data_IF_634463091157
#
_entry.id   IF_634463091157
#
_cell.length_a   1.000
_cell.length_b   1.000
_cell.length_c   1.000
_cell.angle_alpha   90.00
_cell.angle_beta   90.00
_cell.angle_gamma   90.00
#
_symmetry.space_group_name_H-M   'P 1'
#
loop_
_entity.id
_entity.type
_entity.pdbx_description
1 polymer ?
#
# COMPACT_ATOMS: atom_id res chain seq x y z
N UNK A 1 17.62 69.75 -22.58
CA UNK A 1 17.06 68.85 -21.75
C UNK A 1 16.97 68.05 -23.19
N UNK A 2 17.49 66.49 -22.10
CA UNK A 2 17.48 65.14 -22.45
C UNK A 2 17.21 64.48 -21.10
N UNK A 3 16.24 63.39 -21.26
CA UNK A 3 15.58 62.94 -19.69
C UNK A 3 16.56 62.30 -19.67
N UNK A 4 16.79 61.86 -18.44
CA UNK A 4 17.32 60.75 -17.81
C UNK A 4 16.60 59.64 -17.00
N UNK A 5 15.31 59.85 -17.17
CA UNK A 5 13.75 59.10 -16.15
C UNK A 5 13.66 57.68 -17.05
N UNK A 6 13.82 57.22 -17.52
CA UNK A 6 13.41 56.05 -18.48
C UNK A 6 13.86 54.46 -18.14
N UNK A 7 15.59 54.62 -17.65
CA UNK A 7 15.81 53.21 -17.77
C UNK A 7 16.08 52.72 -16.11
N UNK A 8 15.32 53.12 -15.38
CA UNK A 8 15.14 52.73 -14.03
C UNK A 8 14.26 51.64 -13.77
N UNK A 9 12.98 52.08 -14.19
CA UNK A 9 11.80 50.98 -14.19
C UNK A 9 12.07 49.47 -14.57
N UNK A 10 12.26 49.11 -16.05
CA UNK A 10 12.42 47.97 -16.94
C UNK A 10 12.80 46.99 -15.88
N UNK A 11 14.20 47.31 -15.52
CA UNK A 11 14.64 46.01 -15.04
C UNK A 11 14.73 45.20 -13.77
N UNK A 12 13.62 46.49 -12.29
CA UNK A 12 13.18 46.26 -11.67
C UNK A 12 12.06 45.00 -11.53
N UNK A 13 11.49 45.17 -12.80
CA UNK A 13 9.84 44.65 -13.02
C UNK A 13 9.94 43.50 -13.19
N UNK A 14 11.29 42.83 -14.40
CA UNK A 14 11.34 41.45 -14.65
C UNK A 14 12.35 40.41 -12.95
N UNK A 15 12.78 41.62 -12.79
CA UNK A 15 13.54 40.73 -11.61
C UNK A 15 12.15 40.09 -10.45
N UNK A 16 11.12 40.89 -10.39
CA UNK A 16 10.74 40.82 -9.66
C UNK A 16 9.55 39.84 -10.14
N UNK A 17 9.22 39.56 -11.09
CA UNK A 17 8.47 38.74 -12.11
C UNK A 17 9.24 37.11 -11.89
N UNK A 18 10.29 37.18 -12.02
CA UNK A 18 11.32 36.07 -12.26
C UNK A 18 11.52 35.65 -10.94
N UNK A 19 11.46 36.22 -9.90
CA UNK A 19 11.41 35.33 -8.17
C UNK A 19 9.69 35.23 -7.82
N UNK A 20 8.70 36.29 -8.26
CA UNK A 20 7.43 35.26 -8.05
C UNK A 20 6.83 34.23 -9.07
N UNK A 21 7.60 33.99 -9.71
CA UNK A 21 7.84 32.86 -10.90
C UNK A 21 7.99 31.57 -9.88
N UNK A 22 9.17 32.15 -9.30
CA UNK A 22 10.00 30.83 -8.76
C UNK A 22 9.90 30.43 -7.75
N UNK A 23 8.93 31.74 -6.70
CA UNK A 23 8.07 31.41 -5.50
C UNK A 23 7.25 30.32 -5.80
N UNK A 24 6.58 30.86 -7.01
CA UNK A 24 5.12 29.97 -7.27
C UNK A 24 5.35 28.59 -7.68
N UNK A 25 6.49 28.46 -8.26
CA UNK A 25 7.32 27.04 -8.77
C UNK A 25 7.53 26.05 -7.42
N UNK A 26 7.65 26.72 -6.54
CA UNK A 26 8.81 26.09 -6.10
C UNK A 26 7.56 25.54 -4.17
N UNK A 27 6.24 26.32 -4.51
CA UNK A 27 5.19 26.02 -3.55
C UNK A 27 4.27 25.32 -4.01
N UNK A 28 4.77 24.80 -5.07
CA UNK A 28 3.88 24.10 -6.05
C UNK A 28 4.04 22.19 -5.82
N UNK A 29 6.00 22.91 -5.66
CA UNK A 29 6.63 21.66 -5.97
C UNK A 29 6.62 20.98 -4.17
N UNK A 30 6.64 22.14 -2.87
CA UNK A 30 6.48 21.80 -1.98
C UNK A 30 5.27 21.00 -1.30
N UNK A 31 4.01 21.62 -1.89
CA UNK A 31 2.20 21.44 -1.45
C UNK A 31 2.54 19.93 -2.49
N UNK A 32 3.38 19.38 -3.20
CA UNK A 32 3.09 18.08 -4.44
C UNK A 32 3.47 16.96 -3.23
N UNK A 33 4.84 17.62 -2.65
CA UNK A 33 5.26 16.48 -2.13
C UNK A 33 4.71 15.97 -0.65
N UNK A 34 4.17 17.36 0.31
CA UNK A 34 2.91 17.08 0.95
C UNK A 34 2.13 16.02 1.18
N UNK A 35 1.14 16.70 0.20
CA UNK A 35 0.13 15.51 -0.39
C UNK A 35 0.79 14.12 -0.57
N UNK A 36 1.92 13.50 -1.22
CA UNK A 36 2.31 12.76 -1.46
C UNK A 36 2.71 11.88 -0.17
N UNK A 37 3.55 12.67 1.26
CA UNK A 37 3.69 12.11 1.95
C UNK A 37 2.39 11.74 2.81
N UNK A 38 1.39 12.88 2.99
CA UNK A 38 0.17 12.54 3.53
C UNK A 38 -0.70 11.51 3.20
N UNK A 39 -0.23 11.13 1.76
CA UNK A 39 -1.31 9.88 1.07
C UNK A 39 -0.54 8.76 1.40
N UNK A 40 0.91 8.79 1.42
CA UNK A 40 1.51 7.62 2.27
C UNK A 40 1.08 7.44 3.36
N UNK A 41 0.88 8.05 4.35
CA UNK A 41 0.81 8.53 5.71
C UNK A 41 -0.67 7.44 5.86
N UNK A 42 -1.59 7.99 5.63
CA UNK A 42 -2.67 7.05 5.09
C UNK A 42 -2.54 5.71 4.49
N UNK A 43 -2.18 5.12 4.03
CA UNK A 43 -1.78 3.95 3.52
C UNK A 43 -1.61 3.17 4.59
N UNK A 44 -0.23 3.67 5.48
CA UNK A 44 0.00 3.26 6.44
C UNK A 44 -1.04 2.94 7.54
N UNK A 45 -1.84 3.00 7.48
CA UNK A 45 -3.12 2.40 8.61
C UNK A 45 -3.89 1.65 8.69
N UNK A 46 -3.54 0.85 7.14
CA UNK A 46 -4.33 -0.26 7.41
C UNK A 46 -3.42 -1.74 7.93
N UNK A 47 -3.82 -2.21 8.51
CA UNK A 47 -3.14 -3.60 9.28
C UNK A 47 -3.39 -4.28 8.46
N UNK A 48 -1.91 -5.53 8.28
CA UNK A 48 -2.31 -7.02 7.58
C UNK A 48 -1.42 -7.63 8.50
N UNK A 49 -2.36 -8.96 8.67
CA UNK A 49 -1.84 -9.72 9.58
C UNK A 49 -2.54 -11.21 9.63
N UNK A 50 -1.91 -12.17 10.31
CA UNK A 50 -2.64 -13.40 10.10
C UNK A 50 -2.88 -14.04 11.75
N UNK A 51 -3.93 -14.19 12.46
CA UNK A 51 -4.40 -14.33 13.60
C UNK A 51 -3.98 -15.22 14.05
N UNK A 52 -4.39 -15.58 15.72
CA UNK A 52 -3.29 -16.20 16.52
C UNK A 52 -4.39 -17.75 16.06
N UNK A 53 -3.13 -18.63 16.09
CA UNK A 53 -3.13 -19.81 14.83
C UNK A 53 -3.18 -20.50 13.61
N UNK A 54 -2.97 -19.34 12.96
CA UNK A 54 -1.99 -19.13 11.61
C UNK A 54 -3.03 -19.52 10.75
N UNK A 55 -4.61 -19.67 10.81
CA UNK A 55 -5.71 -19.74 10.47
C UNK A 55 -6.49 -18.83 9.54
N UNK A 56 -6.13 -17.48 9.92
CA UNK A 56 -7.11 -16.70 8.99
C UNK A 56 -6.59 -15.56 9.07
N UNK A 57 -6.18 -14.66 8.04
CA UNK A 57 -6.05 -13.91 6.94
C UNK A 57 -6.69 -12.65 7.25
N UNK A 58 -6.36 -11.56 8.10
CA UNK A 58 -7.01 -10.14 8.49
C UNK A 58 -6.15 -9.13 7.89
N UNK A 59 -7.37 -8.55 7.55
CA UNK A 59 -6.99 -6.95 7.34
C UNK A 59 -7.49 -6.12 8.14
N UNK A 60 -7.36 -4.91 8.64
CA UNK A 60 -7.93 -4.19 9.52
C UNK A 60 -7.73 -2.78 9.22
N UNK A 61 -8.93 -1.85 8.89
CA UNK A 61 -8.71 -0.60 8.21
C UNK A 61 -8.09 0.00 9.61
N UNK A 62 -7.55 1.27 10.25
CA UNK A 62 -7.05 2.20 11.42
C UNK A 62 -7.42 3.36 10.52
N UNK A 63 -7.67 3.61 8.87
CA UNK A 63 -7.67 5.50 9.07
C UNK A 63 -8.68 5.61 9.13
N UNK A 64 -9.00 7.01 9.04
CA UNK A 64 -9.87 7.74 9.03
C UNK A 64 -11.09 7.97 7.70
N UNK A 65 -10.69 6.84 6.99
CA UNK A 65 -10.83 7.30 5.49
C UNK A 65 -11.25 6.05 5.04
N UNK A 66 -12.40 5.39 4.53
CA UNK A 66 -12.77 4.13 3.64
C UNK A 66 -11.94 3.80 2.85
N UNK A 67 -11.56 2.58 2.83
CA UNK A 67 -10.87 1.31 1.36
C UNK A 67 -12.04 1.57 0.84
N UNK A 68 -12.06 1.81 -0.39
CA UNK A 68 -12.29 1.08 -1.60
C UNK A 68 -12.81 0.04 -1.93
N UNK A 69 -11.48 -0.60 -2.53
CA UNK A 69 -11.43 -2.07 -2.49
C UNK A 69 -10.43 -2.50 -1.90
N UNK A 70 -10.58 -3.93 -1.45
CA UNK A 70 -9.30 -4.53 -1.12
C UNK A 70 -9.57 -5.92 -1.75
N UNK A 71 -8.22 -6.88 -1.93
CA UNK A 71 -8.19 -7.62 -2.12
C UNK A 71 -6.53 -8.83 -2.18
N UNK A 72 -6.99 -9.76 -1.61
CA UNK A 72 -6.45 -10.77 -1.46
C UNK A 72 -5.29 -11.30 -2.23
N UNK A 73 -3.97 -11.06 -2.36
CA UNK A 73 -3.39 -11.16 -3.43
C UNK A 73 -2.51 -12.54 -3.03
N UNK A 74 -1.54 -12.75 -2.65
CA UNK A 74 -0.47 -13.74 -2.18
C UNK A 74 -0.56 -14.13 -0.78
N UNK A 75 -0.40 -15.48 -0.24
CA UNK A 75 0.23 -15.23 1.19
C UNK A 75 1.59 -16.57 0.60
N UNK A 76 2.51 -16.63 1.82
CA UNK A 76 3.24 -17.62 2.03
C UNK A 76 4.06 -17.85 3.26
N UNK A 77 4.80 -18.80 3.41
CA UNK A 77 5.46 -19.08 5.15
C UNK A 77 6.60 -18.89 4.95
N UNK A 78 7.27 -18.82 6.07
CA UNK A 78 8.88 -18.82 5.84
C UNK A 78 9.28 -19.48 7.41
N UNK A 79 9.74 -20.35 7.31
CA UNK A 79 11.07 -21.54 8.33
C UNK A 79 11.89 -20.16 9.21
N UNK A 80 11.61 -19.91 10.63
CA UNK A 80 12.67 -19.39 11.28
C UNK A 80 13.80 -19.59 10.79
N UNK A 81 14.37 -20.56 10.44
CA UNK A 81 15.79 -20.62 10.11
C UNK A 81 16.22 -19.84 8.42
N UNK A 82 15.20 -19.33 8.39
CA UNK A 82 15.00 -18.66 6.90
C UNK A 82 15.35 -19.07 5.42
N UNK A 83 15.08 -20.81 5.33
CA UNK A 83 15.63 -21.17 3.90
C UNK A 83 14.50 -21.87 3.08
N UNK A 84 12.97 -22.07 3.56
CA UNK A 84 12.39 -22.39 2.99
C UNK A 84 10.86 -22.03 3.11
N UNK A 85 10.49 -21.06 1.56
CA UNK A 85 9.26 -20.49 1.60
C UNK A 85 8.69 -21.33 1.25
N UNK A 86 7.07 -22.02 1.98
CA UNK A 86 5.80 -22.45 1.35
C UNK A 86 4.78 -21.81 0.85
N UNK A 87 4.24 -22.08 -0.06
CA UNK A 87 2.95 -21.41 -0.37
C UNK A 87 2.23 -21.48 0.48
N UNK A 88 1.37 -20.55 0.46
CA UNK A 88 0.01 -20.29 1.96
C UNK A 88 -1.26 -20.51 0.85
N UNK A 89 -2.29 -21.33 0.81
CA UNK A 89 -3.38 -21.02 0.10
C UNK A 89 -4.27 -20.42 1.15
N UNK A 90 -5.20 -19.87 0.00
CA UNK A 90 -6.50 -19.53 0.91
C UNK A 90 -7.58 -20.52 0.65
N UNK A 91 -8.23 -20.88 1.38
CA UNK A 91 -9.70 -21.56 2.21
C UNK A 91 -10.34 -21.70 0.35
N UNK A 92 -10.82 -22.67 -0.40
CA UNK A 92 -11.38 -22.60 -1.18
C UNK A 92 -12.92 -22.66 -1.65
N UNK A 93 -13.26 -21.31 -2.31
CA UNK A 93 -14.62 -20.90 -2.60
C UNK A 93 -14.92 -19.49 -1.68
N UNK A 94 -13.79 -19.35 -1.09
CA UNK A 94 -13.93 -17.99 -0.76
C UNK A 94 -13.72 -16.57 -1.03
N UNK A 95 -14.08 -15.65 -0.54
CA UNK A 95 -14.82 -14.42 -1.20
C UNK A 95 -12.95 -13.42 -0.97
N UNK A 96 -12.08 -13.51 -1.76
CA UNK A 96 -10.89 -12.95 -2.01
C UNK A 96 -10.87 -11.70 -2.01
N UNK A 97 -12.33 -10.86 -2.22
CA UNK A 97 -12.10 -9.54 -2.37
C UNK A 97 -12.91 -8.78 -1.62
N UNK A 98 -13.05 -7.52 -1.09
CA UNK A 98 -14.17 -6.78 -0.67
C UNK A 98 -14.01 -5.25 -1.53
N UNK A 99 -15.29 -4.89 -1.82
CA UNK A 99 -15.09 -3.34 -2.30
C UNK A 99 -14.98 -2.60 -1.05
N UNK A 100 -15.93 -2.05 -0.06
CA UNK A 100 -16.05 -0.88 0.83
C UNK A 100 -15.70 -2.07 2.25
N UNK A 101 -14.40 -0.89 2.66
CA UNK A 101 -14.07 -1.39 4.21
C UNK A 101 -14.26 -0.16 4.77
N UNK A 102 -15.11 0.41 5.43
CA UNK A 102 -15.19 1.34 6.58
C UNK A 102 -13.48 1.74 7.40
N UNK A 103 -14.01 2.83 7.69
CA UNK A 103 -12.97 3.02 9.10
C UNK A 103 -12.94 2.36 10.25
N UNK A 104 -12.23 1.54 10.61
CA UNK A 104 -12.65 0.36 11.72
C UNK A 104 -12.76 -0.65 11.82
N UNK A 105 -13.43 -1.29 10.61
CA UNK A 105 -13.90 -2.43 10.51
C UNK A 105 -12.88 -2.98 9.94
N UNK A 106 -12.69 -4.71 10.09
CA UNK A 106 -11.93 -5.73 9.31
C UNK A 106 -12.57 -6.76 8.13
N UNK A 107 -11.88 -7.09 7.48
CA UNK A 107 -11.51 -8.17 6.86
C UNK A 107 -11.23 -9.14 6.75
N UNK A 108 -11.39 -10.33 6.62
CA UNK A 108 -11.13 -11.70 7.37
C UNK A 108 -11.30 -12.79 5.89
N UNK A 109 -10.51 -13.58 5.73
CA UNK A 109 -10.16 -14.71 5.09
C UNK A 109 -9.79 -15.82 5.49
N UNK A 110 -10.54 -17.05 5.62
CA UNK A 110 -9.52 -18.37 5.95
C UNK A 110 -8.25 -18.71 5.33
N UNK A 111 -7.81 -19.67 5.53
CA UNK A 111 -6.41 -19.77 5.46
C UNK A 111 -6.45 -21.54 5.17
N UNK A 112 -6.49 -22.30 4.11
CA UNK A 112 -5.85 -23.74 3.91
C UNK A 112 -4.90 -23.94 4.94
N UNK A 113 -4.77 -25.36 5.28
CA UNK A 113 -3.53 -25.88 5.75
C UNK A 113 -2.44 -26.00 4.70
N UNK A 114 -1.28 -26.11 5.02
CA UNK A 114 -0.37 -25.76 4.22
C UNK A 114 0.59 -27.13 3.64
N UNK A 115 1.16 -27.96 2.68
CA UNK A 115 2.27 -28.57 2.33
C UNK A 115 3.60 -27.92 2.39
N UNK A 116 4.14 -28.20 2.39
CA UNK A 116 5.68 -28.02 3.39
C UNK A 116 6.75 -28.84 2.26
N UNK A 117 7.38 -28.14 0.54
CA UNK A 117 7.42 -29.54 -0.21
C UNK A 117 6.53 -30.00 -0.77
N UNK A 118 7.04 -30.15 -2.31
CA UNK A 118 6.38 -30.57 -3.46
C UNK A 118 5.58 -32.39 -3.31
N UNK A 119 5.56 -33.11 -2.19
CA UNK A 119 4.90 -33.92 -1.46
C UNK A 119 4.17 -33.74 -0.22
N UNK A 120 4.24 -32.80 0.71
CA UNK A 120 3.73 -32.93 1.86
C UNK A 120 2.30 -33.30 2.16
N UNK A 121 1.36 -33.92 2.45
CA UNK A 121 0.02 -34.26 2.76
C UNK A 121 -0.39 -32.13 3.13
N UNK A 122 -1.69 -31.84 3.35
CA UNK A 122 -1.96 -30.54 3.94
C UNK A 122 -1.53 -30.78 5.71
N UNK A 123 -0.47 -30.24 5.32
CA UNK A 123 0.03 -30.25 7.41
C UNK A 123 0.21 -28.69 7.86
N UNK A 124 0.15 -28.72 9.27
CA UNK A 124 -0.13 -27.34 10.10
C UNK A 124 1.75 -27.22 9.54
N UNK A 125 1.85 -25.31 9.21
CA UNK A 125 3.28 -24.59 9.29
C UNK A 125 3.77 -25.38 10.45
N UNK A 126 5.02 -25.58 9.99
CA UNK A 126 6.31 -26.22 11.22
C UNK A 126 6.68 -25.33 12.15
N UNK A 127 6.21 -25.69 13.27
CA UNK A 127 5.98 -24.88 14.81
C UNK A 127 7.41 -23.79 14.52
N UNK A 128 7.10 -22.44 14.79
CA UNK A 128 8.09 -21.55 14.60
C UNK A 128 8.25 -20.66 13.09
N UNK A 129 7.01 -21.30 12.04
CA UNK A 129 7.36 -20.60 11.02
C UNK A 129 6.50 -19.06 10.80
N UNK A 130 7.06 -18.16 10.56
CA UNK A 130 6.27 -16.59 10.03
C UNK A 130 5.12 -16.74 8.59
N UNK A 131 4.07 -16.64 8.92
CA UNK A 131 3.12 -16.25 7.90
C UNK A 131 3.39 -15.26 7.27
N UNK A 132 3.43 -14.86 6.13
CA UNK A 132 3.21 -13.42 5.52
C UNK A 132 1.58 -13.36 4.59
N UNK A 133 1.19 -12.46 4.09
CA UNK A 133 -0.26 -12.25 3.84
C UNK A 133 0.32 -10.55 2.61
N UNK A 134 -0.13 -10.65 1.29
CA UNK A 134 -0.21 -9.56 0.25
C UNK A 134 -1.42 -9.25 0.06
N UNK A 135 -1.94 -8.08 0.29
CA UNK A 135 -3.26 -7.21 -0.08
C UNK A 135 -2.87 -6.69 -0.79
N UNK A 136 -3.86 -6.09 -1.78
CA UNK A 136 -3.77 -4.98 -3.05
C UNK A 136 -4.76 -4.45 -2.71
N UNK A 137 -4.86 -2.82 -2.54
CA UNK A 137 -6.21 -2.22 -1.67
C UNK A 137 -5.87 -0.73 -2.44
N UNK A 138 -7.56 -0.14 -2.63
CA UNK A 138 -7.35 0.95 -3.24
C UNK A 138 -7.75 1.69 -2.10
N UNK A 139 -7.27 2.95 -1.99
CA UNK A 139 -7.13 3.71 -1.36
C UNK A 139 -8.57 4.70 -0.93
N UNK A 140 -9.13 6.12 -0.35
CA UNK A 140 -10.20 6.72 -0.72
C UNK A 140 -10.54 7.70 -1.88
N UNK A 141 -8.71 7.93 -2.25
CA UNK A 141 -8.28 8.20 -3.13
C UNK A 141 -8.63 7.77 -4.47
N UNK A 142 -8.00 6.36 -4.85
CA UNK A 142 -8.71 5.74 -5.90
C UNK A 142 -7.06 5.27 -6.36
N UNK A 143 -6.43 5.71 -5.35
CA UNK A 143 -4.46 4.86 -5.85
C UNK A 143 -4.90 3.49 -5.21
N UNK A 144 -3.96 2.64 -5.84
CA UNK A 144 -3.56 1.53 -5.40
C UNK A 144 -2.71 1.05 -5.08
N UNK A 145 -2.00 0.19 -4.11
CA UNK A 145 -1.10 0.24 -3.22
C UNK A 145 -0.98 -1.45 -2.65
N UNK A 146 0.22 -2.02 -2.14
CA UNK A 146 0.21 -3.22 -2.30
C UNK A 146 1.07 -3.25 -0.71
N UNK A 147 0.48 -4.22 0.35
CA UNK A 147 0.92 -4.13 1.56
C UNK A 147 1.24 -5.57 1.58
N UNK A 148 2.56 -6.06 2.65
CA UNK A 148 2.44 -7.29 3.06
C UNK A 148 3.24 -7.61 4.29
N UNK A 149 1.92 -7.97 5.31
CA UNK A 149 2.27 -8.27 6.79
C UNK A 149 2.51 -6.85 7.19
N UNK A 150 3.11 -6.23 8.07
CA UNK A 150 3.69 -5.53 8.64
C UNK A 150 4.77 -4.76 7.38
N UNK A 151 5.20 -4.62 6.87
CA UNK A 151 5.76 -4.14 5.74
C UNK A 151 5.45 -2.48 5.10
N UNK A 152 6.07 -1.67 4.82
CA UNK A 152 5.50 -0.31 4.63
C UNK A 152 4.63 -0.82 2.94
N UNK A 153 3.61 -0.38 3.02
CA UNK A 153 2.72 -0.08 1.76
C UNK A 153 3.59 0.45 0.52
N UNK A 154 3.88 -0.26 -0.80
CA UNK A 154 4.16 0.58 -1.67
C UNK A 154 3.07 0.65 -2.72
N UNK A 155 3.26 2.22 -3.54
CA UNK A 155 2.46 1.95 -4.41
C UNK A 155 2.17 1.38 -6.20
N UNK A 156 1.19 0.44 -6.48
CA UNK A 156 1.06 -0.02 -7.54
C UNK A 156 0.55 0.97 -8.74
N UNK A 157 1.47 1.39 -9.70
CA UNK A 157 0.88 2.26 -10.92
C UNK A 157 0.26 1.76 -11.77
N UNK A 158 0.47 0.49 -12.01
CA UNK A 158 -0.28 -0.55 -13.09
C UNK A 158 -1.74 -0.81 -12.79
N UNK A 159 -1.86 -1.11 -11.41
CA UNK A 159 -3.32 -1.13 -10.33
C UNK A 159 -2.79 -2.80 -10.00
N UNK A 160 -4.08 -3.44 -9.59
CA UNK A 160 -4.01 -4.56 -8.86
C UNK A 160 -3.54 -5.32 -9.54
N UNK A 161 -2.42 -6.31 -9.20
CA UNK A 161 -2.53 -7.62 -9.65
C UNK A 161 -3.44 -8.68 -9.52
N UNK A 162 -3.66 -9.65 -10.27
CA UNK A 162 -4.93 -10.58 -10.45
C UNK A 162 -4.33 -11.65 -8.89
N UNK A 163 -5.40 -12.20 -8.16
CA UNK A 163 -4.85 -12.85 -6.70
C UNK A 163 -4.43 -14.32 -7.70
N UNK A 164 -3.37 -14.69 -7.23
CA UNK A 164 -2.37 -15.75 -7.40
C UNK A 164 -4.05 -16.56 -7.34
N UNK A 165 -4.14 -17.73 -8.44
CA UNK A 165 -5.01 -18.58 -7.95
C UNK A 165 -3.98 -19.81 -8.38
N UNK A 166 -3.89 -20.48 -7.02
CA UNK A 166 -3.05 -21.62 -6.83
C UNK A 166 -4.00 -23.17 -7.26
N UNK A 167 -4.02 -23.15 -8.20
CA UNK A 167 -4.75 -24.95 -8.60
C UNK A 167 -3.86 -26.12 -8.03
#
# INVERSE_FOLDING_TARGET
MTDNWTIGSTVVTAVATGVALWVAGRGEYIRAAERRDERQAQARLLSVYVNEGDTEAVVRNYSNEPIREIRWYDAGARNSDGGTAAVVRFQDGERRERGHLPPGESFTVPLARFGWGDELPESAAPAGSTIWVTVHYMDAHGFWWSRTGDRQPVPLHDGPGEPLVHD
#
